data_IF_350757611830
#
_entry.id   IF_350757611830
#
_cell.length_a   1.000
_cell.length_b   1.000
_cell.length_c   1.000
_cell.angle_alpha   90.00
_cell.angle_beta   90.00
_cell.angle_gamma   90.00
#
_symmetry.space_group_name_H-M   'P 1'
#
loop_
_entity.id
_entity.type
_entity.pdbx_description
1 polymer ?
#
# COMPACT_ATOMS: atom_id res chain seq x y z
N UNK A 1 8.14 11.28 -24.61
CA UNK A 1 8.65 11.85 -26.04
C UNK A 1 9.74 13.56 -25.67
N UNK A 2 9.55 13.94 -26.83
CA UNK A 2 10.34 15.12 -26.72
C UNK A 2 9.75 16.28 -25.63
N UNK A 3 8.88 16.42 -24.97
CA UNK A 3 7.98 17.21 -23.70
C UNK A 3 9.24 17.02 -22.07
N UNK A 4 9.15 15.84 -22.15
CA UNK A 4 10.12 14.72 -21.21
C UNK A 4 11.06 15.38 -21.26
N UNK A 5 11.58 15.20 -22.67
CA UNK A 5 12.96 15.41 -22.68
C UNK A 5 13.58 16.99 -22.76
N UNK A 6 12.88 17.63 -22.83
CA UNK A 6 13.12 18.97 -22.59
C UNK A 6 13.23 19.42 -21.13
N UNK A 7 11.89 18.75 -20.81
CA UNK A 7 11.75 18.83 -19.02
C UNK A 7 12.84 18.33 -17.94
N UNK A 8 13.64 17.34 -18.53
CA UNK A 8 15.14 16.49 -17.78
C UNK A 8 15.94 17.33 -18.31
N UNK A 9 16.23 17.86 -19.57
CA UNK A 9 17.25 18.84 -19.40
C UNK A 9 17.41 20.12 -18.89
N UNK A 10 16.21 20.80 -19.08
CA UNK A 10 16.28 22.18 -17.91
C UNK A 10 16.68 21.61 -16.05
N UNK A 11 15.95 20.33 -15.96
CA UNK A 11 15.74 20.33 -14.47
C UNK A 11 17.71 19.50 -14.49
N UNK A 12 17.87 18.77 -15.01
CA UNK A 12 19.75 18.60 -15.21
C UNK A 12 20.50 20.35 -15.38
N UNK A 13 20.40 20.80 -15.84
CA UNK A 13 20.83 22.38 -16.29
C UNK A 13 20.33 23.29 -14.76
N UNK A 14 19.80 22.49 -13.95
CA UNK A 14 19.54 23.60 -12.21
C UNK A 14 18.28 24.58 -12.98
N UNK A 15 17.81 25.02 -14.20
CA UNK A 15 16.85 26.03 -14.84
C UNK A 15 15.69 25.95 -14.15
N UNK A 16 14.65 24.62 -14.09
CA UNK A 16 13.59 24.16 -13.98
C UNK A 16 13.74 22.76 -13.05
N UNK A 17 13.29 23.00 -11.45
CA UNK A 17 13.06 22.49 -10.65
C UNK A 17 11.72 21.99 -11.58
N UNK A 18 11.34 20.62 -11.77
CA UNK A 18 9.93 20.29 -12.94
C UNK A 18 10.23 18.45 -12.27
N UNK A 19 9.19 17.83 -11.71
CA UNK A 19 9.17 16.48 -11.78
C UNK A 19 7.05 16.11 -12.69
N UNK A 20 7.59 14.95 -13.73
CA UNK A 20 6.62 14.80 -14.61
C UNK A 20 6.07 13.73 -14.07
N UNK A 21 4.58 13.42 -13.78
CA UNK A 21 3.96 12.51 -13.61
C UNK A 21 3.32 12.20 -15.15
N UNK A 22 2.78 10.70 -15.16
CA UNK A 22 1.72 9.94 -16.31
C UNK A 22 0.41 10.78 -16.07
N UNK A 23 -0.12 11.20 -16.96
CA UNK A 23 -1.60 11.15 -16.59
C UNK A 23 -2.73 10.02 -16.34
N UNK A 24 -3.49 10.42 -15.15
CA UNK A 24 -4.33 8.87 -14.35
C UNK A 24 -5.00 9.00 -15.60
N UNK A 25 -5.55 7.59 -15.77
CA UNK A 25 -6.31 6.59 -16.45
C UNK A 25 -5.97 6.76 -17.99
N UNK A 26 -7.79 6.65 -18.64
CA UNK A 26 -6.76 6.18 -20.24
C UNK A 26 -8.07 7.06 -20.97
N UNK A 27 -8.24 7.51 -22.07
CA UNK A 27 -9.20 7.84 -23.14
C UNK A 27 -10.06 9.04 -22.51
N UNK A 28 -11.11 9.16 -23.17
CA UNK A 28 -12.16 10.41 -21.75
C UNK A 28 -12.04 9.97 -20.34
N UNK A 29 -11.33 9.27 -19.94
CA UNK A 29 -11.40 9.25 -18.41
C UNK A 29 -10.33 9.66 -18.10
N UNK A 30 -9.31 10.03 -19.09
CA UNK A 30 -8.08 10.31 -18.93
C UNK A 30 -8.18 12.21 -18.57
N UNK A 31 -9.39 12.98 -19.78
CA UNK A 31 -9.43 13.96 -19.91
C UNK A 31 -10.55 14.53 -18.98
N UNK A 32 -11.13 14.07 -18.55
CA UNK A 32 -11.78 14.05 -17.14
C UNK A 32 -11.62 13.71 -15.98
N UNK A 33 -10.38 13.17 -15.84
CA UNK A 33 -9.89 13.29 -14.42
C UNK A 33 -8.39 14.52 -14.80
N UNK A 34 -8.42 15.00 -15.85
CA UNK A 34 -7.29 16.23 -15.98
C UNK A 34 -7.78 17.45 -15.67
N UNK A 35 -9.43 17.66 -16.21
CA UNK A 35 -10.19 18.28 -16.03
C UNK A 35 -10.60 18.65 -14.45
N UNK A 36 -10.45 17.54 -13.63
CA UNK A 36 -10.88 17.74 -12.41
C UNK A 36 -9.75 18.23 -11.61
N UNK A 37 -8.38 17.78 -12.09
CA UNK A 37 -7.07 18.39 -11.53
C UNK A 37 -6.84 19.70 -11.92
N UNK A 38 -7.54 20.63 -13.01
CA UNK A 38 -7.29 21.83 -13.69
C UNK A 38 -8.23 22.78 -12.67
N UNK A 39 -9.75 21.92 -13.05
CA UNK A 39 -10.56 22.96 -11.60
C UNK A 39 -10.13 22.96 -10.74
N UNK A 40 -9.54 21.93 -9.66
CA UNK A 40 -9.03 22.42 -8.21
C UNK A 40 -7.93 23.19 -8.46
N UNK A 41 -7.36 23.18 -9.08
CA UNK A 41 -5.68 23.88 -9.32
C UNK A 41 -5.71 25.89 -10.07
N UNK A 42 -6.83 25.34 -10.69
CA UNK A 42 -6.92 26.78 -11.40
C UNK A 42 -6.28 26.56 -12.75
N UNK A 43 -5.63 25.46 -13.06
CA UNK A 43 -4.94 24.98 -14.41
C UNK A 43 -5.88 25.06 -15.10
N UNK A 44 -5.38 25.67 -17.02
CA UNK A 44 -6.36 25.16 -18.35
C UNK A 44 -5.41 23.64 -18.88
N UNK A 45 -6.47 22.71 -18.99
CA UNK A 45 -6.21 21.46 -19.64
C UNK A 45 -5.25 21.78 -20.99
N UNK A 46 -4.16 21.41 -21.27
CA UNK A 46 -3.49 21.41 -22.85
C UNK A 46 -3.98 20.10 -23.45
N UNK A 47 -4.98 20.31 -24.45
CA UNK A 47 -5.35 19.16 -25.55
C UNK A 47 -5.31 19.66 -26.71
N UNK A 48 -5.08 18.95 -28.01
CA UNK A 48 -5.61 19.19 -29.37
C UNK A 48 -6.50 19.47 -29.42
N UNK A 49 -7.94 18.76 -29.12
CA UNK A 49 -8.98 18.77 -29.03
C UNK A 49 -9.81 20.30 -28.84
N UNK A 50 -8.96 21.20 -27.66
CA UNK A 50 -9.38 22.49 -27.84
C UNK A 50 -8.53 23.21 -28.79
N UNK A 51 -7.31 22.60 -29.51
CA UNK A 51 -6.91 23.83 -30.67
C UNK A 51 -5.82 23.72 -29.56
N UNK A 52 -5.28 23.30 -28.64
CA UNK A 52 -4.54 24.35 -27.67
C UNK A 52 -2.88 22.98 -28.06
N UNK A 53 -1.66 23.84 -28.09
CA UNK A 53 -0.42 22.93 -28.31
C UNK A 53 0.58 23.52 -26.57
N UNK A 54 1.00 22.68 -26.85
CA UNK A 54 2.23 22.81 -25.46
C UNK A 54 3.22 23.85 -25.72
N UNK A 55 3.53 24.09 -26.74
CA UNK A 55 4.84 25.05 -27.40
C UNK A 55 4.04 26.81 -27.11
N UNK A 56 2.53 26.48 -27.42
CA UNK A 56 2.22 27.75 -26.97
C UNK A 56 1.23 28.15 -25.46
N UNK A 57 1.75 27.36 -24.42
CA UNK A 57 1.74 27.29 -23.23
C UNK A 57 2.20 28.23 -22.49
N UNK A 58 1.40 29.28 -21.54
CA UNK A 58 1.72 30.34 -21.24
C UNK A 58 1.75 29.78 -19.50
N UNK A 59 2.31 30.89 -18.60
CA UNK A 59 2.23 30.62 -17.10
C UNK A 59 0.78 31.12 -16.44
N UNK A 60 0.14 31.93 -17.30
CA UNK A 60 -1.25 31.67 -16.83
C UNK A 60 -2.37 30.33 -16.65
N UNK A 61 -1.75 29.88 -18.14
CA UNK A 61 -2.40 28.46 -18.24
C UNK A 61 -2.09 27.36 -16.67
N UNK A 62 -0.70 27.58 -15.95
CA UNK A 62 -0.67 26.96 -15.29
C UNK A 62 -1.25 27.09 -13.65
N UNK A 63 -1.70 26.07 -12.82
CA UNK A 63 -2.09 26.14 -11.87
C UNK A 63 -1.19 25.95 -10.88
N UNK A 64 -2.10 26.06 -9.83
CA UNK A 64 -1.53 26.20 -8.12
C UNK A 64 -1.66 25.74 -7.68
N UNK A 65 -0.94 25.20 -6.24
CA UNK A 65 -1.85 24.38 -5.33
C UNK A 65 -0.42 24.59 -3.90
N UNK A 66 -1.40 24.70 -2.52
CA UNK A 66 -0.49 24.94 -1.28
C UNK A 66 0.90 23.62 -1.59
N UNK A 67 0.72 22.75 -1.64
CA UNK A 67 1.57 21.09 -1.29
C UNK A 67 1.07 20.38 -2.54
N UNK A 68 2.38 19.89 -3.52
CA UNK A 68 2.03 18.80 -4.45
C UNK A 68 3.17 17.44 -3.89
N UNK A 69 2.62 16.51 -3.19
CA UNK A 69 3.53 15.52 -3.23
C UNK A 69 3.14 14.52 -3.79
N UNK A 70 4.51 13.77 -4.76
CA UNK A 70 4.73 13.03 -5.82
C UNK A 70 5.37 12.00 -4.94
N UNK A 71 4.83 10.37 -5.28
CA UNK A 71 5.27 9.41 -4.93
C UNK A 71 5.35 8.33 -5.95
N UNK A 72 5.84 7.20 -5.57
CA UNK A 72 5.50 6.07 -6.84
C UNK A 72 4.08 5.68 -7.31
N UNK A 73 3.32 5.82 -6.53
CA UNK A 73 2.01 4.84 -6.60
C UNK A 73 1.04 6.50 -6.57
N UNK A 74 1.17 7.04 -5.83
CA UNK A 74 0.06 8.57 -6.10
C UNK A 74 0.45 9.29 -5.74
N UNK A 75 0.01 10.68 -6.46
CA UNK A 75 -0.18 12.02 -6.17
C UNK A 75 -0.89 12.59 -5.69
N UNK A 76 -0.75 13.55 -4.43
CA UNK A 76 -1.39 14.42 -4.16
C UNK A 76 -1.53 15.54 -3.75
N UNK A 77 -2.52 16.75 -4.07
CA UNK A 77 -2.41 17.93 -4.41
C UNK A 77 -3.49 18.33 -3.17
N UNK A 78 -2.75 19.06 -2.08
CA UNK A 78 -3.36 19.81 -1.32
C UNK A 78 -3.36 21.19 -1.48
N UNK A 79 -4.99 21.89 -1.30
CA UNK A 79 -5.21 23.18 -1.61
C UNK A 79 -4.97 23.97 -2.40
N UNK A 80 -5.71 23.04 -3.19
CA UNK A 80 -5.91 24.26 -4.78
C UNK A 80 -5.99 24.83 -4.78
N UNK A 81 -5.66 25.88 -6.05
CA UNK A 81 -5.88 27.44 -5.84
C UNK A 81 -7.14 27.65 -7.05
N UNK A 82 -7.69 26.75 -7.26
CA UNK A 82 -9.34 26.67 -8.31
C UNK A 82 -10.39 27.37 -7.35
N UNK A 83 -11.35 28.11 -8.43
CA UNK A 83 -11.84 28.70 -7.70
C UNK A 83 -13.03 28.21 -6.76
N UNK A 84 -13.08 28.15 -6.26
CA UNK A 84 -14.36 27.71 -5.45
C UNK A 84 -15.89 27.33 -5.75
N UNK A 85 -16.38 28.35 -6.42
CA UNK A 85 -17.49 28.17 -7.40
C UNK A 85 -17.47 27.25 -8.43
N UNK A 86 -16.17 26.97 -9.14
CA UNK A 86 -15.90 26.67 -10.30
C UNK A 86 -15.95 24.80 -9.57
N UNK A 87 -15.52 24.60 -8.66
CA UNK A 87 -15.17 23.31 -8.11
C UNK A 87 -16.43 23.04 -7.51
N UNK A 88 -17.66 24.02 -6.66
CA UNK A 88 -18.91 23.38 -6.47
C UNK A 88 -19.82 23.02 -7.76
N UNK A 89 -19.32 23.97 -8.87
CA UNK A 89 -20.59 23.67 -10.15
C UNK A 89 -19.62 21.95 -11.09
N UNK A 90 -18.70 21.78 -10.41
CA UNK A 90 -17.76 20.58 -11.08
C UNK A 90 -18.52 19.55 -10.42
N UNK A 91 -18.27 19.72 -8.95
CA UNK A 91 -19.17 17.91 -8.14
C UNK A 91 -20.29 18.14 -8.18
N UNK A 92 -21.58 19.35 -8.41
CA UNK A 92 -22.64 19.44 -9.13
C UNK A 92 -23.24 18.30 -10.03
N UNK A 93 -22.35 18.74 -11.04
CA UNK A 93 -22.05 18.19 -12.51
C UNK A 93 -21.85 16.75 -12.85
N UNK A 94 -20.43 16.36 -11.88
CA UNK A 94 -20.58 14.93 -11.48
C UNK A 94 -21.36 13.95 -10.79
N UNK A 95 -22.63 14.85 -10.12
CA UNK A 95 -23.38 14.30 -9.28
C UNK A 95 -24.17 14.14 -10.16
N UNK A 96 -24.47 14.94 -11.23
CA UNK A 96 -25.82 14.99 -11.84
C UNK A 96 -25.61 13.52 -12.73
N UNK A 97 -24.54 13.15 -13.29
CA UNK A 97 -24.00 12.46 -14.14
C UNK A 97 -23.92 11.08 -13.52
N UNK A 98 -23.98 10.74 -12.13
CA UNK A 98 -23.90 9.43 -11.22
C UNK A 98 -25.60 9.33 -11.04
N UNK A 99 -26.54 10.26 -11.35
CA UNK A 99 -28.14 9.96 -11.18
C UNK A 99 -28.40 9.49 -12.68
N UNK A 100 -27.99 10.01 -13.77
CA UNK A 100 -28.23 9.76 -14.99
C UNK A 100 -27.93 8.07 -15.65
N UNK A 101 -26.35 7.76 -15.60
CA UNK A 101 -25.82 6.84 -15.42
C UNK A 101 -26.18 5.37 -15.36
N UNK A 102 -27.06 4.71 -15.74
CA UNK A 102 -27.43 3.23 -16.05
C UNK A 102 -26.25 2.16 -15.62
N UNK A 103 -25.26 2.21 -15.67
CA UNK A 103 -23.90 1.41 -15.70
C UNK A 103 -23.28 1.47 -14.19
N UNK A 104 -23.49 0.16 -13.69
CA UNK A 104 -23.15 0.34 -12.31
C UNK A 104 -21.24 0.64 -12.37
N UNK A 105 -20.72 0.34 -13.20
CA UNK A 105 -19.56 0.44 -13.48
C UNK A 105 -19.01 2.41 -13.54
N UNK A 106 -19.59 3.00 -14.67
CA UNK A 106 -19.15 4.28 -14.76
C UNK A 106 -19.85 4.95 -13.82
N UNK A 107 -21.09 4.47 -12.80
CA UNK A 107 -21.35 4.98 -11.06
C UNK A 107 -20.17 5.10 -10.40
N UNK A 108 -19.62 3.47 -10.17
CA UNK A 108 -18.70 3.46 -9.50
C UNK A 108 -17.23 4.35 -9.77
N UNK A 109 -16.78 4.59 -11.03
CA UNK A 109 -15.97 5.60 -11.13
C UNK A 109 -16.17 7.07 -11.60
N UNK A 110 -17.51 7.73 -11.26
CA UNK A 110 -17.94 9.00 -10.87
C UNK A 110 -17.90 8.81 -9.38
N UNK A 111 -18.22 8.27 -9.28
CA UNK A 111 -18.01 8.12 -7.37
C UNK A 111 -16.58 8.57 -6.90
N UNK A 112 -15.89 7.75 -7.70
CA UNK A 112 -14.66 7.72 -6.93
C UNK A 112 -13.78 9.23 -7.42
N UNK A 113 -14.07 9.78 -8.34
CA UNK A 113 -13.86 10.94 -9.19
C UNK A 113 -14.44 12.06 -7.96
N UNK A 114 -15.99 11.83 -7.88
CA UNK A 114 -16.49 12.48 -6.67
C UNK A 114 -15.71 12.91 -5.36
N UNK A 115 -15.30 11.84 -4.99
CA UNK A 115 -14.65 11.53 -3.87
C UNK A 115 -13.32 12.79 -3.86
N UNK A 116 -13.06 12.24 -4.69
CA UNK A 116 -11.20 12.93 -4.84
C UNK A 116 -11.33 14.75 -4.91
N UNK A 117 -12.58 14.88 -5.70
CA UNK A 117 -12.45 16.30 -5.67
C UNK A 117 -13.27 17.18 -4.39
N UNK A 118 -14.45 16.14 -3.82
CA UNK A 118 -15.24 16.55 -2.70
C UNK A 118 -14.55 16.65 -1.25
N UNK A 119 -14.09 15.56 -1.13
CA UNK A 119 -13.61 15.18 0.77
C UNK A 119 -12.29 15.38 0.84
N UNK A 120 -11.72 16.05 -0.21
CA UNK A 120 -10.68 16.98 0.60
C UNK A 120 -9.57 15.95 1.11
N UNK A 121 -8.08 16.57 1.31
CA UNK A 121 -6.77 15.66 2.12
C UNK A 121 -6.67 16.06 3.37
N UNK A 122 -7.02 15.09 3.95
CA UNK A 122 -6.31 14.74 5.49
C UNK A 122 -4.89 14.98 5.77
N UNK A 123 -3.99 15.87 6.15
CA UNK A 123 -2.91 15.88 6.62
C UNK A 123 -2.62 15.61 7.88
N UNK A 124 -1.53 15.01 8.29
CA UNK A 124 -1.29 13.98 9.40
C UNK A 124 -0.47 14.39 9.95
N UNK A 125 0.33 15.26 10.80
CA UNK A 125 1.88 15.86 11.45
C UNK A 125 2.06 14.82 12.54
N UNK A 126 3.57 14.76 11.98
CA UNK A 126 4.33 13.27 12.43
C UNK A 126 5.69 14.04 12.48
N UNK A 127 5.96 14.32 14.15
CA UNK A 127 7.14 14.85 14.92
C UNK A 127 7.87 14.08 16.18
N UNK A 128 8.85 13.98 16.08
CA UNK A 128 9.75 13.03 17.22
C UNK A 128 11.34 14.08 17.50
N UNK A 129 11.89 13.44 18.39
CA UNK A 129 12.97 14.23 18.91
C UNK A 129 14.13 14.06 17.90
N UNK A 130 13.92 12.88 17.71
CA UNK A 130 15.25 12.29 16.57
C UNK A 130 14.40 12.10 15.16
N UNK A 131 15.04 11.87 13.83
CA UNK A 131 14.83 11.47 12.77
C UNK A 131 14.57 9.86 12.68
N UNK A 132 15.17 9.09 13.11
CA UNK A 132 14.98 7.62 13.56
C UNK A 132 13.32 7.40 13.78
N UNK A 133 13.10 8.34 15.47
CA UNK A 133 12.06 7.77 15.66
C UNK A 133 10.76 8.24 15.12
N UNK A 134 10.80 9.97 14.22
CA UNK A 134 10.23 10.11 13.56
C UNK A 134 9.99 9.24 12.62
N UNK A 135 10.61 8.39 11.61
CA UNK A 135 10.71 7.54 10.69
C UNK A 135 10.11 6.27 10.96
N UNK A 136 9.95 6.09 12.47
CA UNK A 136 9.85 4.93 12.76
C UNK A 136 7.83 5.25 12.91
N UNK A 137 8.11 6.04 13.51
CA UNK A 137 6.27 6.69 13.98
C UNK A 137 5.61 6.68 12.87
N UNK A 138 5.98 7.34 11.90
CA UNK A 138 5.55 7.42 10.15
C UNK A 138 5.19 6.12 9.59
N UNK A 139 6.11 5.46 9.50
CA UNK A 139 5.90 4.01 8.95
C UNK A 139 4.96 3.42 9.63
N UNK A 140 4.65 3.10 11.07
CA UNK A 140 3.75 2.70 11.89
C UNK A 140 1.94 3.59 11.43
N UNK A 141 1.95 4.61 11.55
CA UNK A 141 0.70 5.91 10.98
C UNK A 141 0.48 5.14 9.49
N UNK A 142 1.46 4.67 8.34
CA UNK A 142 1.56 4.64 7.02
C UNK A 142 0.45 2.90 7.23
N UNK A 143 1.46 1.72 8.17
CA UNK A 143 0.69 0.73 8.21
C UNK A 143 -0.69 0.98 8.71
N UNK A 144 -1.04 1.34 9.87
CA UNK A 144 -2.26 1.67 10.46
C UNK A 144 -3.12 2.10 9.02
N UNK A 145 -2.77 3.28 8.51
CA UNK A 145 -3.80 3.85 7.77
C UNK A 145 -3.84 2.64 6.46
N UNK A 146 -2.94 1.70 6.35
CA UNK A 146 -3.18 0.92 4.96
C UNK A 146 -4.28 -0.30 5.27
N UNK A 147 -3.89 -1.09 6.98
CA UNK A 147 -4.74 -1.92 7.88
C UNK A 147 -6.24 -1.50 7.64
N UNK A 148 -6.29 0.04 7.97
CA UNK A 148 -7.72 0.60 8.19
C UNK A 148 -8.15 0.60 6.94
N UNK A 149 -7.96 0.88 6.04
CA UNK A 149 -8.26 0.70 4.15
C UNK A 149 -8.58 -0.50 3.96
N UNK A 150 -7.94 -1.37 3.91
CA UNK A 150 -8.05 -2.91 3.82
C UNK A 150 -9.41 -3.28 4.61
N UNK A 151 -9.12 -2.68 5.84
CA UNK A 151 -11.02 -3.49 7.15
C UNK A 151 -12.20 -2.47 6.67
N UNK A 152 -11.98 -1.51 5.84
CA UNK A 152 -13.23 -0.64 5.33
C UNK A 152 -13.01 -1.87 3.66
N UNK A 153 -12.45 -2.11 3.35
CA UNK A 153 -12.83 -3.18 1.99
C UNK A 153 -13.32 -4.27 2.30
N UNK A 154 -13.15 -4.98 2.88
CA UNK A 154 -13.58 -6.24 3.53
C UNK A 154 -13.99 -7.03 4.54
N UNK A 155 -13.74 -5.66 5.75
CA UNK A 155 -14.15 -6.01 7.15
C UNK A 155 -12.98 -6.47 7.75
N UNK A 156 -13.16 -6.81 8.79
CA UNK A 156 -12.08 -7.43 10.18
C UNK A 156 -12.85 -8.59 10.68
N UNK A 157 -11.54 -9.58 11.08
CA UNK A 157 -11.37 -10.54 11.71
C UNK A 157 -10.91 -11.22 13.01
N UNK A 158 -11.34 -12.06 13.65
CA UNK A 158 -10.66 -11.75 14.93
C UNK A 158 -8.61 -12.19 14.92
N UNK A 159 -7.95 -11.21 15.39
CA UNK A 159 -6.74 -10.42 15.40
C UNK A 159 -5.72 -12.33 15.53
N UNK A 160 -4.07 -11.72 15.72
CA UNK A 160 -3.53 -12.83 16.16
C UNK A 160 -2.92 -13.60 15.91
N UNK A 161 -3.86 -13.98 14.93
CA UNK A 161 -3.98 -15.38 14.01
C UNK A 161 -5.03 -16.37 14.25
N UNK A 162 -5.73 -15.47 15.64
CA UNK A 162 -6.84 -16.57 15.37
C UNK A 162 -7.82 -17.23 14.52
N UNK A 163 -8.27 -15.65 13.75
CA UNK A 163 -9.27 -16.46 12.52
C UNK A 163 -8.74 -17.72 11.62
N UNK A 164 -7.31 -17.74 11.63
CA UNK A 164 -6.89 -19.02 11.29
C UNK A 164 -7.13 -20.46 11.27
N UNK A 165 -7.06 -19.98 12.88
CA UNK A 165 -7.64 -21.12 13.24
C UNK A 165 -8.35 -21.94 13.76
N UNK A 166 -9.41 -20.36 13.55
CA UNK A 166 -11.22 -20.90 13.50
C UNK A 166 -11.94 -21.61 12.28
N UNK A 167 -10.64 -21.10 10.93
CA UNK A 167 -10.66 -22.13 9.86
C UNK A 167 -10.44 -23.57 9.88
N UNK A 168 -10.20 -23.77 10.59
CA UNK A 168 -9.40 -25.46 10.97
C UNK A 168 -10.39 -26.29 10.66
N UNK A 169 -11.69 -26.05 11.01
CA UNK A 169 -12.47 -27.16 10.96
C UNK A 169 -13.06 -27.50 9.44
N UNK A 170 -12.95 -26.42 9.27
CA UNK A 170 -13.84 -26.43 7.61
C UNK A 170 -12.68 -27.21 6.75
N UNK A 171 -11.55 -26.63 6.96
CA UNK A 171 -10.55 -27.05 6.20
C UNK A 171 -10.47 -28.57 6.41
N UNK A 172 -10.77 -29.34 7.50
CA UNK A 172 -10.65 -30.58 7.83
C UNK A 172 -11.79 -31.23 7.36
N UNK A 173 -12.83 -31.00 7.50
CA UNK A 173 -13.78 -31.19 6.59
C UNK A 173 -14.06 -31.75 4.82
N UNK A 174 -13.49 -30.64 4.54
CA UNK A 174 -12.61 -30.34 3.21
C UNK A 174 -11.99 -31.52 2.73
N UNK A 175 -10.97 -32.10 3.96
CA UNK A 175 -9.79 -32.88 3.48
C UNK A 175 -10.16 -34.05 3.31
N UNK A 176 -11.16 -34.45 4.02
CA UNK A 176 -12.20 -35.82 4.35
C UNK A 176 -12.37 -36.12 2.80
N UNK A 177 -13.05 -35.28 2.13
CA UNK A 177 -13.35 -35.39 0.31
C UNK A 177 -12.55 -35.29 -0.59
N UNK A 178 -11.47 -35.12 0.06
CA UNK A 178 -10.13 -35.34 -0.72
C UNK A 178 -9.26 -36.28 -0.75
N UNK A 179 -8.73 -36.86 -2.29
CA UNK A 179 -7.87 -37.86 -2.17
C UNK A 179 -6.35 -38.23 -2.43
N UNK A 180 -5.75 -38.28 -2.19
CA UNK A 180 -4.17 -38.60 -2.76
C UNK A 180 -3.53 -37.60 -2.25
N UNK A 181 -2.83 -37.08 -3.39
CA UNK A 181 -1.90 -35.65 -3.36
C UNK A 181 -2.15 -34.51 -3.20
N UNK A 182 -4.30 -34.16 -3.60
CA UNK A 182 -4.85 -33.12 -2.92
C UNK A 182 -5.51 -33.50 -1.21
N UNK A 183 -5.02 -34.29 -0.88
CA UNK A 183 -5.48 -34.49 0.85
C UNK A 183 -4.40 -34.12 1.65
N UNK A 184 -3.23 -34.68 0.61
CA UNK A 184 -1.74 -34.49 1.32
C UNK A 184 -1.54 -32.65 1.48
N UNK A 185 -1.71 -32.17 0.32
CA UNK A 185 -2.16 -30.64 0.10
C UNK A 185 -2.58 -29.85 1.17
N UNK A 186 -3.76 -30.53 1.28
CA UNK A 186 -4.80 -29.84 2.30
C UNK A 186 -4.37 -30.09 3.69
N UNK A 187 -3.56 -31.09 3.92
CA UNK A 187 -2.88 -31.39 5.21
C UNK A 187 -1.99 -30.46 5.64
N UNK A 188 -0.77 -29.91 4.51
CA UNK A 188 -0.13 -29.06 4.40
C UNK A 188 -0.42 -27.88 5.18
N UNK A 189 -1.67 -27.55 4.63
CA UNK A 189 -2.57 -25.96 4.69
C UNK A 189 -2.98 -25.80 6.58
N UNK A 190 -3.54 -26.68 6.94
CA UNK A 190 -3.98 -27.39 7.87
C UNK A 190 -3.24 -26.86 8.83
N UNK A 191 -1.62 -27.36 8.82
CA UNK A 191 -0.59 -27.13 9.83
C UNK A 191 -0.08 -25.84 9.65
N UNK A 192 0.19 -24.99 8.24
CA UNK A 192 0.36 -23.79 8.42
C UNK A 192 -0.59 -22.89 8.90
N UNK A 193 -1.91 -23.00 8.95
CA UNK A 193 -2.59 -22.12 9.55
C UNK A 193 -2.59 -21.55 10.67
N UNK A 194 -1.22 -22.41 11.66
CA UNK A 194 -1.51 -22.53 13.38
C UNK A 194 0.01 -21.69 13.43
N UNK A 195 0.63 -21.71 12.42
CA UNK A 195 1.72 -21.18 12.74
C UNK A 195 2.12 -19.52 12.99
N UNK A 196 1.25 -18.43 12.39
CA UNK A 196 1.16 -17.03 12.77
C UNK A 196 0.73 -17.53 14.28
N UNK A 197 -0.18 -18.25 15.09
CA UNK A 197 -0.30 -17.87 16.57
C UNK A 197 0.58 -18.64 17.01
N UNK A 198 1.55 -19.68 16.68
CA UNK A 198 2.93 -20.48 17.07
C UNK A 198 4.06 -19.37 17.30
N UNK A 199 3.61 -18.27 16.13
CA UNK A 199 5.81 -17.71 16.15
C UNK A 199 4.94 -16.49 17.46
N UNK A 200 3.95 -15.86 17.37
CA UNK A 200 3.29 -15.08 18.34
C UNK A 200 3.46 -15.47 19.76
N UNK A 201 3.29 -16.60 19.95
CA UNK A 201 3.73 -17.31 21.32
C UNK A 201 5.44 -17.53 21.58
N UNK A 202 5.70 -18.19 20.39
CA UNK A 202 7.39 -18.01 20.86
C UNK A 202 7.72 -16.66 20.76
N UNK A 203 7.18 -15.35 19.96
CA UNK A 203 7.93 -13.91 20.56
C UNK A 203 7.65 -13.83 21.84
N UNK A 204 6.71 -14.49 22.58
CA UNK A 204 6.43 -13.97 23.68
C UNK A 204 6.93 -14.90 25.22
N UNK A 205 7.71 -15.60 24.37
CA UNK A 205 8.32 -16.62 25.43
C UNK A 205 8.22 -17.97 25.71
N UNK A 206 6.35 -18.21 25.37
CA UNK A 206 5.79 -18.91 25.62
C UNK A 206 6.03 -20.83 25.04
N UNK A 207 4.84 -21.63 25.50
CA UNK A 207 4.94 -22.74 24.45
C UNK A 207 4.17 -22.70 23.46
N UNK A 208 4.02 -22.67 22.32
CA UNK A 208 3.37 -22.57 21.17
C UNK A 208 2.28 -23.93 21.08
N UNK A 209 2.63 -25.28 21.69
CA UNK A 209 1.89 -26.01 21.29
C UNK A 209 0.53 -25.84 22.06
N UNK A 210 0.83 -25.68 23.58
CA UNK A 210 -0.13 -25.32 24.38
C UNK A 210 -0.92 -24.11 23.85
N UNK A 211 -0.68 -23.02 23.70
CA UNK A 211 -1.52 -21.85 23.49
C UNK A 211 -2.49 -21.82 22.09
N UNK A 212 -1.77 -23.06 21.13
CA UNK A 212 -2.67 -23.41 19.83
C UNK A 212 -3.80 -24.45 20.02
N UNK A 213 -3.77 -25.06 20.84
CA UNK A 213 -4.41 -26.24 21.86
C UNK A 213 -5.58 -25.38 22.07
N UNK A 214 -5.41 -24.61 23.49
CA UNK A 214 -6.20 -23.89 23.79
C UNK A 214 -7.49 -22.96 22.96
N UNK A 215 -6.77 -22.38 22.12
CA UNK A 215 -7.02 -21.83 21.34
C UNK A 215 -8.16 -22.40 20.66
N UNK A 216 -7.65 -23.47 19.73
CA UNK A 216 -8.72 -24.43 19.35
C UNK A 216 -10.11 -24.85 19.96
N UNK A 217 -9.57 -24.90 21.47
CA UNK A 217 -10.29 -25.74 22.12
C UNK A 217 -11.71 -24.77 22.65
N UNK A 218 -11.16 -23.15 22.30
CA UNK A 218 -11.67 -22.09 23.01
C UNK A 218 -13.09 -21.59 21.40
N UNK A 219 -13.95 -21.22 22.29
CA UNK A 219 -15.26 -20.64 21.57
C UNK A 219 -14.60 -19.69 19.78
N UNK A 220 -15.16 -19.62 18.92
CA UNK A 220 -14.82 -19.14 17.31
C UNK A 220 -14.81 -17.65 18.38
N UNK A 221 -13.85 -16.97 17.81
CA UNK A 221 -13.26 -15.78 17.72
C UNK A 221 -12.82 -15.34 19.21
N UNK A 222 -12.58 -16.15 19.98
CA UNK A 222 -11.71 -16.39 21.62
C UNK A 222 -10.34 -16.64 20.66
N UNK A 223 -9.01 -15.79 21.78
CA UNK A 223 -7.51 -15.94 21.07
C UNK A 223 -6.61 -15.73 22.31
N UNK A 224 -5.52 -15.85 21.86
CA UNK A 224 -4.58 -15.47 22.98
C UNK A 224 -4.24 -13.96 23.01
N UNK A 225 -4.35 -13.30 24.19
CA UNK A 225 -3.74 -12.00 23.71
C UNK A 225 -2.36 -12.13 24.64
N UNK A 226 -1.38 -11.78 23.59
CA UNK A 226 0.20 -12.10 24.42
C UNK A 226 0.53 -10.70 25.29
N UNK A 227 -0.05 -9.82 25.35
CA UNK A 227 0.81 -8.88 26.12
C UNK A 227 0.19 -8.85 27.63
N UNK A 228 -1.16 -9.03 27.49
CA UNK A 228 -1.80 -9.87 29.25
C UNK A 228 -2.07 -11.68 29.51
N UNK A 229 -1.40 -11.96 28.34
CA UNK A 229 -0.70 -13.69 28.77
C UNK A 229 -2.46 -14.14 28.86
N UNK A 230 -3.76 -13.92 28.85
CA UNK A 230 -5.32 -14.05 28.42
C UNK A 230 -5.25 -14.66 27.55
N UNK A 231 -7.08 -15.78 27.72
CA UNK A 231 -7.09 -16.06 26.35
C UNK A 231 -8.65 -14.74 26.03
N UNK A 232 -9.11 -14.34 25.60
CA UNK A 232 -9.85 -13.43 25.01
C UNK A 232 -10.70 -13.56 23.69
N UNK A 233 -12.01 -12.45 24.10
CA UNK A 233 -12.63 -12.51 22.58
C UNK A 233 -11.94 -11.41 22.09
N UNK A 234 -11.80 -12.02 20.88
CA UNK A 234 -10.21 -10.70 20.31
C UNK A 234 -11.22 -9.70 19.88
N UNK A 235 -12.35 -9.58 19.21
CA UNK A 235 -13.01 -8.23 18.83
C UNK A 235 -13.26 -7.13 19.79
N UNK A 236 -13.83 -8.13 21.21
CA UNK A 236 -13.95 -6.89 22.26
C UNK A 236 -12.85 -6.65 22.41
N UNK A 237 -11.89 -7.33 22.54
CA UNK A 237 -10.51 -6.91 23.04
C UNK A 237 -9.99 -5.39 21.77
N UNK A 238 -10.13 -5.55 21.19
CA UNK A 238 -9.77 -4.79 20.13
C UNK A 238 -8.65 -5.32 19.37
N UNK A 239 -8.49 -6.50 19.54
CA UNK A 239 -7.76 -7.14 18.71
C UNK A 239 -7.88 -7.90 17.58
N UNK A 240 -8.06 -7.37 16.11
CA UNK A 240 -8.30 -7.68 15.22
C UNK A 240 -7.49 -7.16 13.57
N UNK A 241 -7.54 -8.40 12.91
CA UNK A 241 -7.02 -8.13 11.57
C UNK A 241 -7.86 -7.70 10.58
N UNK A 242 -7.19 -6.92 9.40
CA UNK A 242 -8.30 -6.81 8.14
C UNK A 242 -8.39 -8.17 7.72
N UNK A 243 -9.71 -9.01 7.10
CA UNK A 243 -9.77 -9.95 6.15
C UNK A 243 -9.29 -9.79 5.32
N UNK A 244 -8.84 -8.55 4.03
CA UNK A 244 -8.18 -8.50 3.05
C UNK A 244 -6.99 -9.07 3.39
N UNK A 245 -5.88 -8.66 4.37
CA UNK A 245 -4.68 -8.84 4.53
C UNK A 245 -4.65 -10.38 4.93
N UNK A 246 -5.52 -10.97 5.98
CA UNK A 246 -5.17 -12.45 6.42
C UNK A 246 -5.57 -13.12 5.25
N UNK A 247 -6.40 -12.92 4.03
CA UNK A 247 -6.99 -14.10 3.54
C UNK A 247 -5.64 -13.90 1.95
N UNK A 248 -5.19 -12.22 1.20
CA UNK A 248 -4.43 -12.26 0.78
C UNK A 248 -3.04 -13.00 0.95
N UNK A 249 -2.60 -12.93 2.53
CA UNK A 249 -1.34 -13.80 2.89
C UNK A 249 -1.31 -15.10 2.68
N UNK A 250 -3.09 -15.64 3.26
CA UNK A 250 -2.83 -17.48 2.40
C UNK A 250 -2.95 -17.65 1.32
N UNK A 251 -3.04 -16.93 0.55
CA UNK A 251 -3.38 -17.25 -0.57
C UNK A 251 -1.99 -16.92 -1.58
N UNK A 252 -1.32 -15.91 -1.72
CA UNK A 252 -0.41 -15.58 -2.06
C UNK A 252 0.63 -16.86 -1.23
N UNK A 253 0.65 -17.16 -0.53
CA UNK A 253 1.80 -18.04 0.60
C UNK A 253 1.56 -19.46 -0.37
N UNK A 254 0.17 -19.81 -0.38
CA UNK A 254 -0.24 -20.66 -1.29
C UNK A 254 0.27 -21.13 -2.67
N UNK A 255 -0.26 -19.93 -3.38
CA UNK A 255 0.20 -19.45 -4.71
C UNK A 255 1.90 -19.92 -5.23
N UNK A 256 2.88 -19.32 -3.76
CA UNK A 256 4.06 -19.31 -4.48
C UNK A 256 4.74 -20.73 -3.52
N UNK A 257 3.99 -21.30 -2.76
CA UNK A 257 4.40 -22.96 -2.18
C UNK A 257 4.03 -23.41 -3.74
N UNK A 258 2.55 -23.28 -3.77
CA UNK A 258 2.45 -24.44 -5.28
C UNK A 258 3.68 -24.67 -6.63
N UNK A 259 4.20 -22.74 -6.43
CA UNK A 259 5.43 -22.87 -7.77
C UNK A 259 5.92 -23.53 -7.52
N UNK A 260 6.90 -23.18 -6.20
CA UNK A 260 7.86 -24.11 -5.62
C UNK A 260 8.01 -25.80 -5.82
N UNK A 261 6.82 -26.14 -5.45
CA UNK A 261 6.60 -27.42 -5.50
C UNK A 261 6.86 -28.28 -6.90
N UNK A 262 5.87 -27.32 -7.89
CA UNK A 262 5.86 -28.04 -9.24
C UNK A 262 7.17 -27.91 -9.86
N UNK A 263 8.38 -27.07 -9.40
CA UNK A 263 9.93 -26.78 -10.05
C UNK A 263 10.55 -28.17 -9.94
N UNK A 264 11.82 -28.64 -10.78
CA UNK A 264 12.70 -29.40 -10.56
C UNK A 264 14.07 -28.74 -9.75
N UNK A 265 14.29 -27.52 -9.94
CA UNK A 265 15.47 -26.73 -9.89
C UNK A 265 15.28 -25.45 -9.84
N UNK A 266 15.74 -25.07 -9.09
CA UNK A 266 15.85 -23.43 -9.09
C UNK A 266 17.06 -23.12 -9.22
N UNK A 267 17.24 -21.51 -10.51
CA UNK A 267 18.15 -20.92 -10.08
C UNK A 267 18.71 -19.40 -9.56
N UNK A 268 19.81 -19.23 -8.90
CA UNK A 268 19.88 -18.42 -8.13
C UNK A 268 21.32 -17.98 -8.30
N UNK A 269 21.41 -16.37 -7.82
CA UNK A 269 23.13 -16.14 -7.61
C UNK A 269 23.44 -16.81 -6.46
N UNK A 270 24.64 -16.81 -6.64
CA UNK A 270 25.48 -16.77 -5.34
C UNK A 270 25.78 -16.09 -4.52
N UNK A 271 25.76 -16.19 -3.44
CA UNK A 271 25.86 -14.96 -2.25
C UNK A 271 27.32 -14.50 -2.43
N UNK A 272 27.78 -13.35 -2.96
CA UNK A 272 28.70 -13.26 -2.80
C UNK A 272 29.18 -12.75 -1.24
N UNK A 273 30.41 -13.35 -0.91
CA UNK A 273 31.23 -13.37 0.16
C UNK A 273 31.65 -11.92 0.49
N UNK A 274 30.86 -11.07 1.32
CA UNK A 274 31.63 -9.65 1.96
C UNK A 274 32.60 -9.99 2.42
N UNK A 275 33.88 -9.76 1.78
CA UNK A 275 35.57 -9.61 1.92
C UNK A 275 35.20 -9.12 3.43
N UNK A 276 35.80 -9.40 4.40
CA UNK A 276 35.93 -8.55 5.89
C UNK A 276 37.01 -7.32 5.03
N UNK A 277 36.39 -6.21 4.48
CA UNK A 277 37.65 -5.36 4.21
C UNK A 277 38.86 -4.83 5.32
N UNK A 278 39.72 -5.74 4.87
CA UNK A 278 41.28 -5.43 5.82
C UNK A 278 41.23 -3.97 5.54
N UNK A 279 40.95 -2.85 7.10
CA UNK A 279 41.76 -2.08 6.53
C UNK A 279 43.31 -1.86 7.18
N UNK A 280 43.87 -2.11 5.63
CA UNK A 280 45.55 -1.74 5.58
C UNK A 280 45.63 -0.36 5.83
N UNK A 281 45.83 0.24 7.38
CA UNK A 281 46.49 0.97 7.86
C UNK A 281 47.82 0.70 7.63
N UNK A 282 47.59 1.57 6.32
CA UNK A 282 49.51 2.21 5.69
C UNK A 282 49.81 3.46 6.12
N UNK A 283 50.52 3.34 7.60
CA UNK A 283 51.45 3.80 8.42
C UNK A 283 52.34 4.72 6.84
N UNK A 284 52.42 5.38 6.35
CA UNK A 284 53.29 6.18 5.35
C UNK A 284 54.03 7.54 6.75
N UNK A 285 55.04 6.68 7.38
CA UNK A 285 56.44 7.66 7.69
C UNK A 285 57.08 8.25 6.41
N UNK A 286 56.71 9.72 6.20
CA UNK A 286 57.82 10.26 4.95
C UNK A 286 58.55 11.35 5.99
N UNK A 287 59.59 11.73 6.48
CA UNK A 287 60.34 12.29 6.67
C UNK A 287 61.33 13.05 5.56
N UNK A 288 61.79 13.82 5.57
CA UNK A 288 62.94 14.78 4.49
C UNK A 288 62.11 15.19 3.17
N UNK A 289 62.52 16.66 3.14
CA UNK A 289 63.90 17.06 3.41
C UNK A 289 63.76 18.64 2.98
N UNK A 290 64.07 19.49 3.14
CA UNK A 290 64.50 21.20 3.00
C UNK A 290 65.22 21.10 1.27
N UNK A 291 64.73 22.00 0.80
CA UNK A 291 65.37 23.27 0.09
C UNK A 291 64.53 23.93 -0.73
#
# INVERSE_FOLDING_TARGET
GEALSTLVLNKLRGVLNVVAVKAPGFGDKRKAMLQDIATLTGAEVITSDLGLELKDTTIAQLGRAKQVKVQKENTIIVDGAGDKQQIADRIAQIKAQINETKSDYDKEQLQERLAKLAGGVAVIGVGAATEVEMKDKKLRIEDALSATKAAVEEGIVAGGGTALINVIPKVEKLTETLKDGEKLGAQIILKALEEPVKQIARNAGLEPAVIVDEVKKAKVGVGFDAAKEEYVDMKKAGIVDPTKVTRSALQNAASIASMVLTTESLVTDVPEKKGCAHQDGGMQSGMDGMY
#
